data_IF_422661048290
#
_entry.id   IF_422661048290
#
_cell.length_a   1.000
_cell.length_b   1.000
_cell.length_c   1.000
_cell.angle_alpha   90.00
_cell.angle_beta   90.00
_cell.angle_gamma   90.00
#
_symmetry.space_group_name_H-M   'P 1'
#
loop_
_entity.id
_entity.type
_entity.pdbx_description
1 polymer ?
#
# COMPACT_ATOMS: atom_id res chain seq x y z
N UNK A 1 10.51 14.83 -0.29
CA UNK A 1 8.99 15.48 0.13
C UNK A 1 8.34 15.75 -1.46
N UNK A 2 8.80 16.05 -2.78
CA UNK A 2 7.86 15.85 -3.90
C UNK A 2 7.08 14.68 -4.00
N UNK A 3 7.51 13.74 -4.46
CA UNK A 3 6.96 12.66 -4.78
C UNK A 3 5.94 11.91 -4.31
N UNK A 4 5.85 12.19 -2.45
CA UNK A 4 4.85 11.56 -1.77
C UNK A 4 3.72 13.02 -1.83
N UNK A 5 3.81 14.19 -2.12
CA UNK A 5 3.10 15.12 -2.49
C UNK A 5 2.41 15.24 -3.79
N UNK A 6 2.93 14.85 -4.86
CA UNK A 6 2.91 14.14 -6.15
C UNK A 6 1.87 12.95 -6.38
N UNK A 7 2.48 11.69 -5.54
CA UNK A 7 1.48 10.75 -4.99
C UNK A 7 0.03 11.22 -4.37
N UNK A 8 0.08 11.68 -3.59
CA UNK A 8 -1.15 12.44 -2.62
C UNK A 8 -1.65 13.05 -3.98
N UNK A 9 -1.67 14.04 -4.69
CA UNK A 9 -2.51 14.92 -5.32
C UNK A 9 -2.49 13.75 -6.72
N UNK A 10 -2.12 12.83 -7.13
CA UNK A 10 -2.07 11.89 -8.17
C UNK A 10 -3.59 10.87 -8.14
N UNK A 11 -3.56 10.59 -6.63
CA UNK A 11 -4.63 9.78 -6.21
C UNK A 11 -5.50 10.06 -5.53
N UNK A 12 -5.43 11.72 -5.38
CA UNK A 12 -6.99 12.66 -4.69
C UNK A 12 -7.16 13.17 -5.86
N UNK A 13 -6.59 14.01 -7.10
CA UNK A 13 -7.16 14.13 -8.10
C UNK A 13 -7.60 13.23 -8.99
N UNK A 14 -7.29 11.76 -8.52
CA UNK A 14 -8.11 10.27 -9.36
C UNK A 14 -8.64 9.44 -8.31
N UNK A 15 -9.36 10.03 -7.19
CA UNK A 15 -10.08 8.98 -6.01
C UNK A 15 -11.16 8.82 -6.98
N UNK A 16 -12.22 8.98 -8.44
CA UNK A 16 -12.66 8.63 -8.69
C UNK A 16 -12.05 7.60 -9.92
N UNK A 17 -10.94 7.68 -10.61
CA UNK A 17 -10.53 7.65 -12.00
C UNK A 17 -8.76 7.42 -12.00
N UNK A 18 -8.38 6.60 -11.57
CA UNK A 18 -7.11 5.74 -11.74
C UNK A 18 -6.98 5.37 -12.88
N UNK A 19 -7.85 5.05 -14.12
CA UNK A 19 -7.78 4.41 -15.23
C UNK A 19 -8.27 5.33 -16.02
N UNK A 20 -7.46 6.11 -17.36
CA UNK A 20 -8.45 6.41 -18.15
C UNK A 20 -9.51 6.30 -18.57
N UNK A 21 -10.52 7.37 -18.50
CA UNK A 21 -11.80 7.35 -18.60
C UNK A 21 -12.32 6.75 -20.22
N UNK A 22 -12.03 5.94 -20.75
CA UNK A 22 -12.64 5.04 -21.78
C UNK A 22 -12.97 4.27 -21.93
N UNK A 23 -14.07 3.77 -21.21
CA UNK A 23 -15.15 2.95 -20.92
C UNK A 23 -16.21 3.55 -20.36
N UNK A 24 -16.90 4.65 -20.93
CA UNK A 24 -18.13 4.64 -20.40
C UNK A 24 -19.38 4.17 -20.99
N UNK A 25 -19.43 2.95 -20.15
CA UNK A 25 -20.54 1.95 -20.28
C UNK A 25 -20.65 1.30 -18.30
N UNK A 26 -22.10 1.41 -18.20
CA UNK A 26 -22.53 0.79 -16.84
C UNK A 26 -21.59 0.43 -16.29
N UNK A 27 -22.10 1.43 -15.10
CA UNK A 27 -22.50 1.07 -13.73
C UNK A 27 -23.43 -0.13 -12.99
N UNK A 28 -22.57 -1.26 -13.49
CA UNK A 28 -23.03 -2.62 -12.62
C UNK A 28 -22.49 -2.83 -11.45
N UNK A 29 -23.38 -2.81 -10.63
CA UNK A 29 -23.06 -3.44 -9.58
C UNK A 29 -22.13 -4.63 -8.96
N UNK A 30 -21.27 -4.36 -8.49
CA UNK A 30 -20.55 -5.54 -8.32
C UNK A 30 -20.75 -7.03 -7.50
N UNK A 31 -21.40 -7.39 -8.31
CA UNK A 31 -22.04 -8.60 -7.29
C UNK A 31 -22.26 -10.05 -8.59
N UNK A 32 -21.35 -9.98 -9.70
CA UNK A 32 -21.30 -11.20 -10.96
C UNK A 32 -19.76 -11.75 -10.24
N UNK A 33 -19.79 -12.70 -9.80
CA UNK A 33 -18.74 -13.59 -10.16
C UNK A 33 -18.46 -13.39 -12.13
N UNK A 34 -17.02 -13.43 -12.24
CA UNK A 34 -17.23 -13.84 -13.75
C UNK A 34 -17.53 -15.52 -14.22
N UNK A 35 -18.46 -15.93 -14.80
CA UNK A 35 -18.79 -16.86 -15.05
C UNK A 35 -17.90 -17.90 -15.46
N UNK A 36 -16.46 -17.39 -15.81
CA UNK A 36 -15.27 -18.10 -16.33
C UNK A 36 -13.74 -17.32 -16.07
N UNK A 37 -13.48 -16.97 -14.93
CA UNK A 37 -12.43 -16.19 -15.04
C UNK A 37 -11.90 -15.61 -13.38
N UNK A 38 -10.73 -15.38 -13.05
CA UNK A 38 -10.29 -14.87 -12.09
C UNK A 38 -10.98 -13.64 -12.15
N UNK A 39 -10.72 -12.61 -10.81
CA UNK A 39 -11.31 -11.60 -10.89
C UNK A 39 -9.61 -10.63 -10.98
N UNK A 40 -9.81 -9.67 -11.42
CA UNK A 40 -9.06 -8.79 -12.04
C UNK A 40 -8.68 -7.98 -10.88
N UNK A 41 -7.65 -7.61 -10.19
CA UNK A 41 -6.85 -7.09 -8.79
C UNK A 41 -6.95 -5.64 -9.35
N UNK A 42 -6.96 -4.33 -8.44
CA UNK A 42 -6.96 -3.43 -8.25
C UNK A 42 -5.72 -3.14 -8.27
N UNK A 43 -5.48 -1.81 -8.70
CA UNK A 43 -3.70 -1.38 -8.56
C UNK A 43 -3.15 -1.55 -7.08
N UNK A 44 -4.78 -1.20 -5.80
CA UNK A 44 -3.95 -0.96 -4.70
C UNK A 44 -3.69 -2.99 -4.33
N UNK A 45 -5.23 -3.60 -4.64
CA UNK A 45 -4.70 -5.32 -4.07
C UNK A 45 -3.29 -5.43 -4.82
N UNK A 46 -3.51 -5.45 -6.14
CA UNK A 46 -1.62 -5.79 -6.14
C UNK A 46 -0.56 -5.23 -5.68
N UNK A 47 -0.92 -4.05 -5.55
CA UNK A 47 0.25 -3.60 -4.05
C UNK A 47 0.66 -3.85 -2.69
N UNK A 48 -0.76 -4.46 -2.23
CA UNK A 48 -0.47 -4.86 -1.26
C UNK A 48 -0.36 -6.75 -1.12
N UNK A 49 -0.78 -7.19 -2.17
CA UNK A 49 -0.26 -8.68 -1.92
C UNK A 49 1.47 -8.43 -2.03
N UNK A 50 1.91 -7.83 -3.30
CA UNK A 50 3.00 -7.37 -3.44
C UNK A 50 4.09 -6.86 -2.39
N UNK A 51 3.54 -6.00 -1.48
CA UNK A 51 3.54 -5.61 0.19
C UNK A 51 3.92 -6.97 0.98
N UNK A 52 2.77 -7.30 0.97
CA UNK A 52 2.55 -8.71 1.69
C UNK A 52 3.63 -9.79 1.76
N UNK A 53 4.25 -9.92 0.57
CA UNK A 53 5.18 -10.69 -0.16
C UNK A 53 5.97 -10.60 0.55
N UNK A 54 6.43 -9.08 0.16
CA UNK A 54 8.10 -8.15 0.62
C UNK A 54 8.15 -8.33 1.83
N UNK A 55 7.05 -7.85 2.83
CA UNK A 55 7.29 -8.28 4.43
C UNK A 55 7.55 -9.70 4.71
N UNK A 56 6.71 -10.79 4.09
CA UNK A 56 7.27 -12.24 4.80
C UNK A 56 8.14 -12.78 4.23
N UNK A 57 8.84 -11.98 2.91
CA UNK A 57 10.00 -12.53 2.40
C UNK A 57 11.31 -12.11 3.27
N UNK A 58 11.09 -11.26 4.41
CA UNK A 58 12.21 -11.16 5.30
C UNK A 58 12.04 -11.79 6.40
N UNK A 59 13.27 -11.83 7.50
CA UNK A 59 12.89 -12.32 8.61
C UNK A 59 13.17 -10.96 9.51
N UNK A 60 13.39 -9.52 8.76
CA UNK A 60 13.29 -8.42 9.99
C UNK A 60 13.14 -7.30 8.80
N UNK A 61 12.43 -6.19 9.04
CA UNK A 61 12.33 -5.05 8.02
C UNK A 61 12.34 -3.91 8.91
N UNK A 62 12.24 -2.26 8.17
CA UNK A 62 12.28 -1.36 8.99
C UNK A 62 11.03 -0.42 8.29
N UNK A 63 10.93 0.38 9.15
CA UNK A 63 9.53 1.34 8.55
C UNK A 63 9.99 2.17 7.80
N UNK A 64 10.84 2.37 7.77
CA UNK A 64 11.70 3.09 6.29
C UNK A 64 11.78 1.97 5.20
N UNK A 65 11.85 0.97 4.94
CA UNK A 65 11.74 0.16 3.95
C UNK A 65 10.47 -0.29 3.75
N UNK A 66 9.15 -0.06 4.37
CA UNK A 66 7.78 -0.26 3.96
C UNK A 66 7.81 1.29 3.37
N UNK A 67 8.32 2.11 4.14
CA UNK A 67 7.96 3.53 3.51
C UNK A 67 8.07 4.03 2.48
N UNK A 68 9.39 3.35 1.90
CA UNK A 68 10.33 3.48 0.83
C UNK A 68 9.95 2.65 -0.54
N UNK A 69 9.53 1.48 -0.04
CA UNK A 69 8.67 0.51 -1.20
C UNK A 69 7.06 1.06 -1.50
N UNK A 70 6.76 1.51 -0.53
CA UNK A 70 5.52 2.18 -0.93
C UNK A 70 5.28 3.44 -2.04
N UNK A 71 6.64 3.94 -2.03
CA UNK A 71 6.46 5.26 -2.74
C UNK A 71 7.26 4.88 -4.38
N UNK A 72 7.91 4.09 -4.34
CA UNK A 72 8.72 3.42 -5.08
C UNK A 72 7.33 2.67 -6.36
N UNK A 73 6.77 2.06 -5.43
CA UNK A 73 5.35 1.53 -6.41
C UNK A 73 4.46 2.14 -6.86
N UNK A 74 4.64 3.47 -6.22
CA UNK A 74 3.72 4.74 -6.59
C UNK A 74 2.14 5.08 -5.92
N UNK A 75 2.64 4.40 -4.92
CA UNK A 75 1.40 4.31 -3.66
C UNK A 75 1.63 5.57 -2.49
N UNK A 76 0.48 5.65 -1.94
CA UNK A 76 1.01 6.20 -0.78
C UNK A 76 0.65 5.46 0.51
N UNK A 77 1.07 6.30 1.98
CA UNK A 77 0.66 5.31 2.90
C UNK A 77 -0.24 4.95 3.43
N UNK A 78 -1.45 5.16 2.92
CA UNK A 78 -2.80 4.89 3.78
C UNK A 78 -3.07 3.53 2.66
N UNK A 79 -2.31 3.25 1.46
CA UNK A 79 -2.37 1.51 0.59
C UNK A 79 -1.42 0.63 1.43
N UNK A 80 -0.64 1.28 2.20
CA UNK A 80 0.17 0.47 3.32
C UNK A 80 -0.10 0.10 4.34
N UNK A 81 -1.02 0.74 5.27
CA UNK A 81 -1.74 0.53 6.36
C UNK A 81 -2.24 -0.84 6.79
N UNK A 82 -3.38 -1.11 5.73
CA UNK A 82 -4.11 -2.19 5.77
C UNK A 82 -3.09 -3.54 5.84
N UNK A 83 -2.21 -3.69 5.03
CA UNK A 83 -1.33 -4.39 5.06
C UNK A 83 -0.40 -5.12 6.53
N UNK A 84 -0.13 -3.77 6.84
CA UNK A 84 0.22 -3.88 8.43
C UNK A 84 -0.66 -4.01 9.57
N UNK A 85 -1.72 -3.82 9.49
CA UNK A 85 -2.95 -4.22 10.40
C UNK A 85 -3.06 -5.78 9.83
N UNK A 86 -2.92 -6.29 8.98
CA UNK A 86 -3.04 -7.69 8.57
C UNK A 86 -2.21 -8.53 8.88
N UNK A 87 -1.14 -8.10 8.58
CA UNK A 87 -0.03 -8.68 8.95
C UNK A 87 0.25 -8.97 10.46
N UNK A 88 -0.29 -8.06 11.67
CA UNK A 88 -0.28 -7.86 13.24
C UNK A 88 -0.03 -9.19 14.15
N UNK A 89 -0.60 -10.19 13.62
CA UNK A 89 -0.11 -11.31 14.06
C UNK A 89 0.87 -12.11 13.35
N UNK A 90 1.91 -11.47 12.47
CA UNK A 90 2.78 -12.42 11.45
C UNK A 90 3.67 -11.38 12.09
N UNK A 91 4.13 -10.13 12.68
CA UNK A 91 5.01 -9.03 12.68
C UNK A 91 4.94 -8.41 13.68
N UNK A 92 6.24 -8.41 14.50
CA UNK A 92 6.25 -7.84 15.85
C UNK A 92 7.02 -6.48 15.92
N UNK A 93 6.50 -5.51 16.69
CA UNK A 93 7.04 -4.11 16.60
C UNK A 93 6.60 -3.50 17.92
N UNK A 94 7.62 -2.47 18.45
CA UNK A 94 7.02 -1.68 19.59
C UNK A 94 5.89 -0.57 19.80
N UNK A 95 5.38 -0.15 20.13
CA UNK A 95 4.40 0.63 20.27
C UNK A 95 3.72 1.11 18.44
N UNK A 96 4.22 2.39 18.31
CA UNK A 96 3.48 2.99 16.58
C UNK A 96 4.60 2.30 15.34
N UNK A 97 3.32 1.80 14.84
CA UNK A 97 4.31 1.50 13.39
C UNK A 97 5.72 2.95 12.98
N UNK A 98 5.18 4.21 13.06
CA UNK A 98 5.89 5.07 12.99
C UNK A 98 6.66 5.24 11.23
N UNK A 99 5.22 4.41 9.94
CA UNK A 99 5.50 4.64 8.61
C UNK A 99 5.21 5.85 8.27
N UNK A 100 6.14 6.67 8.21
CA UNK A 100 6.05 8.51 7.42
C UNK A 100 6.77 9.38 6.94
N UNK A 101 7.10 9.94 6.37
CA UNK A 101 8.20 10.64 5.76
C UNK A 101 8.59 11.65 7.33
N UNK A 102 7.62 12.24 7.96
CA UNK A 102 8.03 12.95 9.26
C UNK A 102 9.26 12.11 10.52
N UNK A 103 8.64 10.64 9.87
CA UNK A 103 9.49 9.77 11.19
C UNK A 103 10.37 9.01 10.42
N UNK A 104 10.48 8.74 8.93
CA UNK A 104 11.53 8.03 8.61
C UNK A 104 12.89 8.87 8.39
N UNK A 105 12.68 9.97 7.94
CA UNK A 105 13.71 11.07 7.58
C UNK A 105 13.81 12.26 8.22
N UNK A 106 12.14 12.94 8.01
CA UNK A 106 12.86 14.85 9.10
C UNK A 106 13.26 14.10 10.70
N UNK A 107 12.89 13.23 11.76
CA UNK A 107 13.41 12.81 12.64
C UNK A 107 14.33 11.22 12.50
N UNK A 108 14.39 11.00 11.75
CA UNK A 108 15.57 9.61 11.46
C UNK A 108 15.35 8.68 12.28
N UNK A 109 13.74 8.02 12.92
CA UNK A 109 13.21 7.09 13.69
C UNK A 109 13.64 6.42 12.97
N UNK A 110 13.91 4.91 12.78
CA UNK A 110 14.05 3.58 12.85
C UNK A 110 13.49 2.74 13.43
N UNK A 111 12.14 1.98 12.79
CA UNK A 111 11.62 1.04 13.71
C UNK A 111 11.61 -0.27 13.09
N UNK A 112 12.23 -0.92 13.58
CA UNK A 112 12.58 -2.53 13.35
C UNK A 112 11.08 -3.47 13.74
N UNK A 113 10.66 -4.00 12.62
CA UNK A 113 9.66 -5.26 12.37
C UNK A 113 10.24 -6.42 12.15
N UNK A 114 10.25 -7.68 13.12
CA UNK A 114 10.63 -8.90 12.95
C UNK A 114 8.85 -9.71 12.68
N UNK A 115 9.49 -10.60 11.60
CA UNK A 115 8.47 -11.37 11.24
C UNK A 115 8.26 -12.88 12.30
N UNK A 116 7.42 -13.09 12.86
CA UNK A 116 7.39 -14.17 13.57
C UNK A 116 6.79 -15.81 12.81
#
# INVERSE_FOLDING_TARGET
MGVEKFLKIAWETNELNGEANFDIDEDWKSAQMPLFGNRKLSKIEKFQLELEKFILSKNEFSNKEVYDFTLENGHIINHALPVIKKLANKISYTGHHNISYNKCYKMQETKNFKVL
#
